data_IF_982642562542
#
_entry.id   IF_982642562542
#
_cell.length_a   1.000
_cell.length_b   1.000
_cell.length_c   1.000
_cell.angle_alpha   90.00
_cell.angle_beta   90.00
_cell.angle_gamma   90.00
#
_symmetry.space_group_name_H-M   'P 1'
#
loop_
_entity.id
_entity.type
_entity.pdbx_description
1 polymer ?
#
# COMPACT_ATOMS: atom_id res chain seq x y z
N UNK A 1 -8.68 0.79 -11.19
CA UNK A 1 -9.75 0.60 -12.31
C UNK A 1 -9.59 1.83 -13.38
N UNK A 2 -8.59 2.55 -13.08
CA UNK A 2 -8.77 3.89 -14.32
C UNK A 2 -7.28 3.61 -15.23
N UNK A 3 -7.38 2.21 -15.59
CA UNK A 3 -5.93 2.25 -16.30
C UNK A 3 -6.82 1.51 -17.97
N UNK A 4 -7.66 1.02 -17.71
CA UNK A 4 -8.71 0.40 -18.72
C UNK A 4 -10.11 0.30 -18.51
N UNK A 5 -11.25 0.49 -20.17
CA UNK A 5 -12.72 0.65 -19.07
C UNK A 5 -12.61 -0.75 -19.00
N UNK A 6 -12.09 -1.77 -19.56
CA UNK A 6 -12.52 -2.86 -18.97
C UNK A 6 -12.02 -3.43 -17.79
N UNK A 7 -11.19 -2.46 -16.83
CA UNK A 7 -10.85 -3.28 -15.53
C UNK A 7 -12.14 -2.39 -14.58
N UNK A 8 -12.38 -0.32 -15.40
CA UNK A 8 -13.12 0.07 -14.67
C UNK A 8 -14.94 -0.63 -14.35
N UNK A 9 -15.12 -1.14 -15.60
CA UNK A 9 -16.31 -2.07 -15.80
C UNK A 9 -16.35 -3.25 -14.74
N UNK A 10 -15.08 -3.96 -14.62
CA UNK A 10 -15.20 -5.03 -13.78
C UNK A 10 -15.43 -4.53 -12.23
N UNK A 11 -14.88 -3.73 -11.96
CA UNK A 11 -15.45 -3.25 -10.23
C UNK A 11 -16.53 -2.58 -10.46
N UNK A 12 -16.77 -2.34 -11.55
CA UNK A 12 -18.57 -1.62 -11.46
C UNK A 12 -19.74 -2.62 -11.50
N UNK A 13 -19.13 -3.67 -12.30
CA UNK A 13 -19.76 -5.14 -12.31
C UNK A 13 -20.12 -5.64 -10.69
N UNK A 14 -18.58 -6.01 -9.91
CA UNK A 14 -18.92 -6.03 -8.83
C UNK A 14 -19.75 -5.53 -7.63
N UNK A 15 -20.26 -4.42 -7.96
CA UNK A 15 -20.50 -3.22 -7.32
C UNK A 15 -22.48 -3.47 -7.54
N UNK A 16 -22.31 -3.23 -9.09
CA UNK A 16 -23.78 -2.76 -9.04
C UNK A 16 -24.70 -4.40 -9.05
N UNK A 17 -24.15 -5.26 -9.09
CA UNK A 17 -24.66 -6.90 -8.92
C UNK A 17 -24.79 -7.10 -7.55
N UNK A 18 -23.89 -6.72 -6.64
CA UNK A 18 -23.85 -6.74 -5.09
C UNK A 18 -22.57 -8.10 -5.03
N UNK A 19 -21.37 -8.29 -5.89
CA UNK A 19 -20.74 -9.92 -5.82
C UNK A 19 -20.15 -9.45 -4.76
N UNK A 20 -19.55 -8.51 -4.12
CA UNK A 20 -18.93 -8.12 -2.67
C UNK A 20 -19.28 -9.27 -1.55
N UNK A 21 -18.46 -10.02 -1.29
CA UNK A 21 -19.38 -10.53 0.28
C UNK A 21 -19.01 -9.96 1.24
N UNK A 22 -19.92 -9.42 1.90
CA UNK A 22 -20.13 -8.46 3.36
C UNK A 22 -18.64 -8.59 4.05
N UNK A 23 -18.25 -10.13 4.01
CA UNK A 23 -16.85 -9.77 5.10
C UNK A 23 -15.82 -9.68 3.73
N UNK A 24 -15.81 -9.13 3.00
CA UNK A 24 -14.67 -8.85 1.79
C UNK A 24 -14.51 -7.18 1.69
N UNK A 25 -13.40 -6.73 1.65
CA UNK A 25 -13.58 -5.23 1.32
C UNK A 25 -12.38 -5.14 0.67
N UNK A 26 -12.78 -4.82 -0.80
CA UNK A 26 -12.20 -4.63 -2.26
C UNK A 26 -10.85 -3.10 -2.18
N UNK A 27 -10.18 -3.71 -2.77
CA UNK A 27 -8.71 -2.75 -2.72
C UNK A 27 -8.66 -2.26 -3.99
N UNK A 28 -8.37 -0.89 -4.37
CA UNK A 28 -8.23 -0.16 -5.52
C UNK A 28 -7.09 0.34 -5.78
N UNK A 29 -6.10 0.48 -6.77
CA UNK A 29 -4.66 0.94 -6.79
C UNK A 29 -4.68 1.85 -7.30
N UNK A 30 -3.92 3.13 -7.18
CA UNK A 30 -4.19 4.81 -8.08
C UNK A 30 -2.28 5.40 -7.75
N UNK A 31 -1.77 5.52 -8.92
CA UNK A 31 -0.94 6.74 -8.29
C UNK A 31 -1.07 7.89 -8.10
N UNK A 32 -0.39 8.49 -7.66
CA UNK A 32 -0.54 10.04 -6.80
C UNK A 32 -0.98 11.10 -8.23
N UNK A 33 -2.13 10.83 -9.04
CA UNK A 33 -2.38 11.85 -10.33
C UNK A 33 -3.34 11.98 -9.73
N UNK A 34 -4.22 13.15 -9.74
CA UNK A 34 -5.59 13.65 -9.38
C UNK A 34 -6.43 12.86 -10.86
N UNK A 35 -6.68 13.15 -11.83
CA UNK A 35 -7.36 12.57 -12.88
C UNK A 35 -7.64 10.87 -13.10
N UNK A 36 -6.58 10.23 -12.55
CA UNK A 36 -6.60 8.81 -11.93
C UNK A 36 -7.09 8.72 -10.73
N UNK A 37 -6.45 9.25 -9.80
CA UNK A 37 -7.86 9.07 -8.46
C UNK A 37 -9.03 9.72 -8.14
N UNK A 38 -9.43 10.46 -9.33
CA UNK A 38 -10.92 10.89 -9.27
C UNK A 38 -11.45 9.31 -10.34
N UNK A 39 -10.97 9.23 -11.12
CA UNK A 39 -11.50 8.12 -12.00
C UNK A 39 -11.60 6.86 -10.90
N UNK A 40 -10.69 6.37 -10.41
CA UNK A 40 -10.84 5.71 -9.73
C UNK A 40 -11.64 5.42 -8.85
N UNK A 41 -11.85 6.45 -8.09
CA UNK A 41 -12.75 6.89 -6.88
C UNK A 41 -14.03 6.90 -7.49
N UNK A 42 -14.31 7.16 -8.50
CA UNK A 42 -16.01 7.18 -8.93
C UNK A 42 -16.31 6.07 -9.31
N UNK A 43 -15.00 5.03 -9.71
CA UNK A 43 -15.61 3.66 -10.13
C UNK A 43 -15.77 3.26 -8.21
N UNK A 44 -15.57 3.63 -7.33
CA UNK A 44 -16.10 2.24 -6.52
C UNK A 44 -17.86 3.32 -6.14
N UNK A 45 -18.34 3.87 -6.45
CA UNK A 45 -19.72 4.53 -6.90
C UNK A 45 -20.69 3.72 -6.08
N UNK A 46 -21.07 3.58 -4.98
CA UNK A 46 -22.53 2.59 -4.18
C UNK A 46 -21.53 1.66 -3.16
N UNK A 47 -19.95 1.32 -3.56
CA UNK A 47 -19.42 0.04 -2.54
C UNK A 47 -19.77 0.84 -0.98
N UNK A 48 -20.09 -0.02 -0.54
CA UNK A 48 -20.25 0.50 1.12
C UNK A 48 -18.93 0.72 1.80
N UNK A 49 -17.85 -0.54 1.48
CA UNK A 49 -16.53 0.10 2.12
C UNK A 49 -14.95 -0.54 0.85
N UNK A 50 -14.65 0.32 1.09
CA UNK A 50 -12.79 0.18 -0.10
C UNK A 50 -11.98 0.32 0.42
N UNK A 51 -10.42 -0.13 0.00
CA UNK A 51 -9.52 0.23 1.01
C UNK A 51 -8.86 1.16 -0.60
N UNK A 52 -8.73 2.61 -0.87
CA UNK A 52 -7.90 3.28 -2.32
C UNK A 52 -6.15 3.04 -1.87
N UNK A 53 -5.76 2.64 -2.72
CA UNK A 53 -4.69 2.70 -2.18
C UNK A 53 -3.66 3.53 -3.36
N UNK A 54 -3.46 4.64 -2.34
CA UNK A 54 -2.34 5.24 -2.98
C UNK A 54 -0.89 5.34 -3.47
N UNK A 55 -0.10 5.15 -4.13
CA UNK A 55 1.42 5.45 -4.19
C UNK A 55 1.66 6.17 -5.13
N UNK A 56 2.80 6.53 -4.75
CA UNK A 56 3.67 7.44 -5.33
C UNK A 56 5.64 6.84 -5.29
N UNK A 57 6.68 7.06 -6.24
CA UNK A 57 7.98 6.48 -6.57
C UNK A 57 8.88 7.16 -5.18
N UNK A 58 9.98 6.96 -4.59
CA UNK A 58 10.15 7.76 -3.27
C UNK A 58 11.66 6.93 -3.38
N UNK A 59 12.21 6.29 -4.24
CA UNK A 59 13.58 5.65 -4.16
C UNK A 59 14.47 6.87 -4.51
N UNK A 60 15.72 7.26 -3.96
CA UNK A 60 16.52 7.97 -4.62
C UNK A 60 17.13 7.68 -5.84
N UNK A 61 16.83 6.84 -7.09
CA UNK A 61 17.20 6.49 -7.95
C UNK A 61 15.88 6.82 -8.64
N UNK A 62 14.94 6.89 -8.07
CA UNK A 62 13.61 7.44 -9.14
C UNK A 62 12.96 8.81 -8.91
N UNK A 63 13.63 9.63 -7.61
CA UNK A 63 13.97 10.82 -7.59
C UNK A 63 14.94 11.99 -8.58
N UNK A 64 15.68 11.16 -8.53
CA UNK A 64 17.32 11.92 -8.95
C UNK A 64 17.26 11.68 -10.45
N UNK A 65 17.03 10.45 -10.96
CA UNK A 65 17.37 9.72 -12.61
C UNK A 65 15.94 9.82 -13.42
N UNK A 66 14.31 9.81 -12.44
CA UNK A 66 13.82 9.88 -13.74
C UNK A 66 12.68 11.24 -13.11
N UNK A 67 12.42 10.95 -12.41
CA UNK A 67 11.42 13.08 -11.79
C UNK A 67 12.38 13.81 -11.71
N UNK A 68 13.54 14.28 -11.20
CA UNK A 68 14.42 14.90 -11.34
C UNK A 68 13.70 15.97 -9.82
N UNK A 69 13.62 15.07 -8.79
CA UNK A 69 12.63 16.25 -7.68
C UNK A 69 13.44 16.20 -6.37
N UNK A 70 13.47 16.46 -5.88
CA UNK A 70 13.70 16.86 -4.00
C UNK A 70 12.86 15.87 -3.19
N UNK A 71 13.31 15.21 -2.37
CA UNK A 71 12.17 14.94 -1.12
C UNK A 71 11.18 15.78 -1.17
N UNK A 72 10.94 17.21 -0.58
CA UNK A 72 10.20 17.82 -0.81
C UNK A 72 8.62 17.67 -1.53
N UNK A 73 9.48 18.11 -2.70
CA UNK A 73 8.09 17.91 -4.10
C UNK A 73 8.05 16.55 -4.02
N UNK A 74 8.47 15.42 -3.71
CA UNK A 74 7.79 13.75 -3.45
C UNK A 74 6.85 14.19 -2.57
N UNK A 75 6.87 14.81 -1.29
CA UNK A 75 6.07 14.86 -0.66
C UNK A 75 4.84 15.31 -0.45
N UNK A 76 4.56 16.68 -1.05
CA UNK A 76 3.99 17.00 -1.88
C UNK A 76 3.31 16.55 -2.67
N UNK A 77 3.72 15.94 -3.69
CA UNK A 77 2.91 14.79 -4.61
C UNK A 77 1.98 13.47 -4.32
N UNK A 78 2.18 12.94 -2.70
CA UNK A 78 1.98 12.32 -2.09
C UNK A 78 0.56 13.20 -1.38
N UNK A 79 1.23 14.22 -0.77
CA UNK A 79 0.01 14.91 0.33
C UNK A 79 -0.89 15.39 -0.83
N UNK A 80 -1.03 16.05 -1.77
CA UNK A 80 -1.79 16.33 -2.95
C UNK A 80 -2.70 14.95 -3.65
N UNK A 81 -2.07 13.71 -3.34
CA UNK A 81 -2.98 12.74 -3.67
C UNK A 81 -3.85 12.31 -2.72
N UNK A 82 -3.43 12.36 -1.56
CA UNK A 82 -4.01 12.02 -0.26
C UNK A 82 -5.32 13.77 -0.05
N UNK A 83 -4.98 14.49 -0.57
CA UNK A 83 -6.08 15.12 -0.45
C UNK A 83 -7.38 15.01 -1.65
N UNK A 84 -6.80 14.69 -2.69
CA UNK A 84 -7.68 14.59 -3.72
C UNK A 84 -8.97 13.45 -3.45
N UNK A 85 -8.21 11.79 -2.68
CA UNK A 85 -8.95 10.97 -2.18
C UNK A 85 -9.71 11.31 -1.25
N UNK A 86 -9.10 12.11 -0.29
CA UNK A 86 -9.95 12.37 0.77
C UNK A 86 -11.64 13.72 0.42
N UNK A 87 -11.36 14.37 -0.59
CA UNK A 87 -12.29 15.14 -1.42
C UNK A 87 -13.15 14.44 -2.03
N UNK A 88 -12.85 12.86 -2.99
CA UNK A 88 -13.52 11.98 -3.35
C UNK A 88 -14.61 11.56 -2.75
N UNK A 89 -14.17 10.92 -1.17
CA UNK A 89 -14.28 10.18 -0.36
C UNK A 89 -15.27 10.64 0.81
N UNK A 90 -15.33 12.41 0.95
CA UNK A 90 -16.41 12.71 1.61
C UNK A 90 -17.71 13.16 0.80
N UNK A 91 -17.58 12.74 -0.46
CA UNK A 91 -18.99 12.96 -1.61
C UNK A 91 -19.46 11.55 -1.50
N UNK A 92 -18.73 9.95 -1.06
CA UNK A 92 -19.43 8.85 -0.99
C UNK A 92 -20.08 8.81 0.31
N UNK A 93 -20.96 7.82 0.19
CA UNK A 93 -22.22 7.04 1.04
C UNK A 93 -21.24 6.35 1.74
N UNK A 94 -20.22 5.58 1.04
CA UNK A 94 -19.47 4.10 1.56
C UNK A 94 -18.49 4.62 2.52
N UNK A 95 -17.70 3.58 3.29
CA UNK A 95 -16.14 4.01 4.18
C UNK A 95 -15.44 3.92 2.87
N UNK A 96 -14.43 4.74 3.02
CA UNK A 96 -13.36 4.68 2.12
C UNK A 96 -11.70 4.59 3.42
N UNK A 97 -10.79 3.55 3.40
CA UNK A 97 -9.83 3.57 4.19
C UNK A 97 -8.74 3.82 3.17
N UNK A 98 -7.79 5.12 3.86
CA UNK A 98 -6.30 5.07 2.62
C UNK A 98 -5.37 3.59 2.98
N UNK A 99 -4.93 3.26 1.85
CA UNK A 99 -3.76 2.72 2.12
C UNK A 99 -2.74 3.65 1.65
N UNK A 100 -1.10 3.90 1.62
CA UNK A 100 -0.34 4.55 1.06
C UNK A 100 0.94 3.53 0.77
N UNK A 101 1.32 3.75 -0.58
CA UNK A 101 2.69 3.09 -0.44
C UNK A 101 4.06 3.86 -1.13
N UNK A 102 4.64 4.30 -0.27
CA UNK A 102 5.93 4.70 -0.65
C UNK A 102 6.81 3.74 -1.83
N UNK A 103 6.73 3.51 -2.97
CA UNK A 103 6.56 3.04 -4.04
C UNK A 103 8.59 2.74 -3.66
N UNK A 104 8.81 1.19 -3.76
CA UNK A 104 10.37 1.02 -3.90
C UNK A 104 10.98 1.37 -2.02
N UNK A 105 10.27 1.09 -1.42
CA UNK A 105 10.77 0.69 0.05
C UNK A 105 12.34 0.80 0.49
N UNK A 106 12.36 -0.15 -0.29
CA UNK A 106 13.65 -1.00 0.16
C UNK A 106 15.08 -0.06 -0.70
N UNK A 107 14.61 0.64 -1.58
CA UNK A 107 15.56 1.91 -2.20
C UNK A 107 15.48 3.16 -1.78
N UNK A 108 13.94 3.10 -0.75
CA UNK A 108 14.29 4.55 -0.10
C UNK A 108 14.61 4.63 1.68
N UNK A 109 15.67 5.87 1.53
CA UNK A 109 16.53 6.16 2.97
C UNK A 109 15.30 6.11 3.53
N UNK A 110 15.75 5.14 4.99
CA UNK A 110 14.96 5.04 6.24
C UNK A 110 14.27 6.34 6.63
N UNK A 111 15.03 7.45 7.02
CA UNK A 111 14.65 8.45 7.71
C UNK A 111 13.48 9.04 6.58
N UNK A 112 13.76 9.27 5.23
CA UNK A 112 13.31 9.71 4.37
C UNK A 112 11.85 9.28 4.00
N UNK A 113 11.34 7.71 3.92
CA UNK A 113 10.45 6.79 4.03
C UNK A 113 9.37 6.97 5.84
N UNK A 114 10.12 7.58 6.51
CA UNK A 114 9.66 7.66 7.57
C UNK A 114 8.96 8.76 7.84
N UNK A 115 9.37 9.95 7.18
CA UNK A 115 8.99 11.72 7.13
C UNK A 115 7.72 11.65 6.07
N UNK A 116 7.77 11.05 4.85
CA UNK A 116 6.63 10.74 4.21
C UNK A 116 5.77 10.16 4.85
N UNK A 117 5.94 8.90 5.32
CA UNK A 117 4.43 8.36 5.91
C UNK A 117 4.12 9.18 6.89
N UNK A 118 5.03 9.64 7.54
CA UNK A 118 4.06 10.76 8.50
C UNK A 118 3.55 11.79 7.99
N UNK A 119 4.11 12.26 6.93
CA UNK A 119 3.41 13.35 6.49
C UNK A 119 1.90 12.83 5.72
N UNK A 120 1.75 11.96 5.45
CA UNK A 120 1.27 11.37 4.74
C UNK A 120 0.05 10.82 6.06
N UNK A 121 0.21 10.47 7.31
CA UNK A 121 -0.94 9.61 7.86
C UNK A 121 -1.41 11.36 8.84
N UNK A 122 -0.80 12.49 8.98
CA UNK A 122 -0.94 13.53 9.58
C UNK A 122 -1.79 14.16 8.27
N UNK A 123 -1.38 14.50 7.27
CA UNK A 123 -2.66 14.81 6.24
C UNK A 123 -3.80 13.88 6.45
N UNK A 124 -4.14 12.64 6.40
CA UNK A 124 -5.03 11.57 6.48
C UNK A 124 -6.14 12.32 7.49
N UNK A 125 -5.27 11.96 8.99
CA UNK A 125 -6.03 11.75 9.94
C UNK A 125 -6.73 10.93 10.37
N UNK A 126 -6.05 9.73 10.35
CA UNK A 126 -6.98 8.22 11.04
C UNK A 126 -7.00 8.49 12.12
N UNK A 127 -8.61 7.40 12.67
CA UNK A 127 -8.46 6.82 13.92
C UNK A 127 -8.14 5.61 13.83
N UNK A 128 -8.63 5.19 15.21
CA UNK A 128 -7.92 4.01 15.84
C UNK A 128 -9.08 2.93 15.12
N UNK A 129 -10.60 3.33 14.98
CA UNK A 129 -11.34 2.54 14.69
C UNK A 129 -11.83 2.66 12.87
N UNK A 130 -10.86 3.46 11.87
CA UNK A 130 -10.63 3.32 10.74
C UNK A 130 -9.12 3.61 10.61
N UNK A 131 -8.41 3.10 10.44
CA UNK A 131 -6.33 3.48 10.94
C UNK A 131 -6.83 3.56 9.41
N UNK A 132 -4.89 4.18 8.89
CA UNK A 132 -4.35 4.15 7.79
C UNK A 132 -3.89 2.80 7.45
N UNK A 133 -3.18 2.47 6.21
CA UNK A 133 -2.26 1.12 5.93
C UNK A 133 -1.15 1.84 5.62
N UNK A 134 -0.06 1.61 5.79
CA UNK A 134 1.09 1.70 5.30
C UNK A 134 1.27 0.67 4.59
N UNK A 135 1.91 0.84 3.27
CA UNK A 135 2.28 -0.65 2.46
C UNK A 135 3.74 -0.34 2.18
N UNK A 136 4.19 -1.28 3.03
CA UNK A 136 6.05 -1.01 2.68
C UNK A 136 6.77 -2.07 2.18
N UNK A 137 6.24 -1.41 0.84
CA UNK A 137 6.21 -2.82 -0.60
C UNK A 137 8.27 -2.67 -0.68
N UNK A 138 8.40 -4.31 -0.93
CA UNK A 138 9.49 -4.03 -1.20
C UNK A 138 9.29 -4.85 -2.62
N UNK A 139 9.05 -3.54 -3.59
CA UNK A 139 8.92 -3.45 -4.71
C UNK A 139 10.08 -4.18 -5.86
N UNK A 140 11.41 -4.01 -5.04
CA UNK A 140 12.40 -5.12 -5.75
C UNK A 140 13.57 -5.25 -4.64
N UNK A 141 13.46 -6.75 -4.19
CA UNK A 141 14.18 -7.22 -3.16
C UNK A 141 15.78 -6.81 -3.52
N UNK A 142 16.07 -5.34 -3.12
CA UNK A 142 17.33 -5.48 -3.16
C UNK A 142 18.18 -5.98 -2.50
N UNK A 143 17.81 -6.13 -0.89
CA UNK A 143 18.51 -6.65 -0.23
C UNK A 143 18.24 -7.89 0.59
N UNK A 144 19.25 -8.41 1.74
CA UNK A 144 18.09 -9.71 2.42
C UNK A 144 17.73 -9.56 3.50
N UNK A 145 16.42 -10.27 3.62
CA UNK A 145 15.34 -10.64 4.63
C UNK A 145 15.13 -9.57 5.57
N UNK A 146 16.12 -9.66 6.43
CA UNK A 146 16.49 -9.39 7.78
C UNK A 146 16.95 -7.75 7.41
N UNK A 147 17.57 -7.23 6.22
CA UNK A 147 17.62 -5.91 5.89
C UNK A 147 16.47 -5.30 5.99
N UNK A 148 15.28 -5.68 5.25
CA UNK A 148 14.26 -5.38 5.09
C UNK A 148 13.38 -5.66 6.33
N UNK A 149 13.54 -6.74 6.54
CA UNK A 149 12.76 -6.62 8.17
C UNK A 149 13.41 -5.28 9.55
N UNK A 150 14.41 -4.89 9.56
CA UNK A 150 15.08 -3.82 10.16
C UNK A 150 14.70 -2.76 9.74
N UNK A 151 14.30 -2.51 8.26
CA UNK A 151 13.39 -1.20 7.71
C UNK A 151 11.90 -1.19 8.46
N UNK A 152 11.76 -2.47 8.69
CA UNK A 152 10.27 -2.14 9.28
C UNK A 152 10.27 -1.92 10.74
N UNK A 153 10.90 -2.56 11.32
CA UNK A 153 11.17 -1.71 12.69
C UNK A 153 11.55 -0.67 13.10
N UNK A 154 12.29 -0.09 11.96
CA UNK A 154 13.09 1.19 11.88
C UNK A 154 11.61 1.92 11.96
N UNK A 155 10.23 1.94 10.76
CA UNK A 155 9.44 2.41 10.55
C UNK A 155 8.44 1.91 12.15
N UNK A 156 8.42 1.27 12.05
CA UNK A 156 7.37 0.61 13.26
C UNK A 156 7.28 1.25 14.85
N UNK A 157 8.90 1.67 15.36
CA UNK A 157 9.42 1.88 16.40
C UNK A 157 9.33 3.85 16.13
N UNK A 158 9.23 4.30 15.29
CA UNK A 158 9.74 5.71 14.78
C UNK A 158 8.69 6.60 14.59
N UNK A 159 7.64 5.85 13.54
CA UNK A 159 6.01 6.15 13.45
C UNK A 159 5.62 7.13 14.56
N UNK A 160 4.97 8.11 13.82
CA UNK A 160 3.85 9.14 14.91
C UNK A 160 2.69 8.64 15.04
N UNK A 161 1.47 8.64 15.60
CA UNK A 161 0.36 8.40 16.13
C UNK A 161 0.52 6.59 15.24
N UNK A 162 1.70 5.79 15.58
CA UNK A 162 1.45 4.75 15.36
C UNK A 162 0.22 3.30 15.71
N UNK A 163 -0.35 3.63 17.02
CA UNK A 163 -1.85 3.15 17.10
C UNK A 163 -2.54 3.76 16.06
N UNK A 164 -2.80 4.37 15.11
CA UNK A 164 -3.71 4.48 14.03
C UNK A 164 -3.35 3.92 12.83
N UNK A 165 -2.22 3.26 12.99
CA UNK A 165 -1.80 2.53 11.08
C UNK A 165 -1.60 1.55 11.10
N UNK A 166 -1.72 0.74 10.37
CA UNK A 166 -1.56 -0.77 9.72
C UNK A 166 -0.18 -1.11 9.34
N UNK A 167 0.52 -1.31 9.52
CA UNK A 167 1.58 -1.70 8.49
C UNK A 167 1.73 -2.77 7.80
N UNK A 168 1.99 -2.42 6.44
CA UNK A 168 1.13 -3.70 5.56
C UNK A 168 2.55 -3.99 4.80
N UNK A 169 3.18 -5.34 4.33
CA UNK A 169 3.98 -5.77 4.10
C UNK A 169 3.87 -6.32 2.77
N UNK A 170 4.44 -5.85 1.51
CA UNK A 170 4.50 -6.09 0.02
C UNK A 170 5.89 -6.52 -0.40
N UNK A 171 6.47 -7.81 -0.17
CA UNK A 171 7.44 -8.25 -0.41
C UNK A 171 7.03 -8.98 -2.12
N UNK A 172 8.05 -8.50 -3.10
CA UNK A 172 8.53 -9.33 -4.79
C UNK A 172 9.65 -10.24 -4.25
N UNK A 173 9.76 -11.52 -5.13
CA UNK A 173 10.37 -12.42 -5.35
C UNK A 173 11.42 -12.53 -5.63
N UNK A 174 11.63 -11.67 -6.25
CA UNK A 174 13.24 -11.09 -7.09
C UNK A 174 14.35 -12.27 -6.66
N UNK A 175 14.54 -12.23 -5.49
CA UNK A 175 15.37 -12.95 -4.87
C UNK A 175 15.46 -14.29 -4.42
N UNK A 176 13.57 -14.70 -4.69
CA UNK A 176 13.57 -16.33 -3.86
C UNK A 176 13.42 -15.69 -2.09
N UNK A 177 12.88 -14.75 -2.07
CA UNK A 177 12.91 -14.66 -0.20
C UNK A 177 11.81 -13.68 -0.12
N UNK A 178 10.99 -13.88 -0.77
CA UNK A 178 9.53 -13.15 -0.66
C UNK A 178 8.61 -13.47 0.65
N UNK A 179 8.71 -14.98 1.01
CA UNK A 179 8.76 -16.11 2.18
C UNK A 179 8.96 -15.13 3.27
N UNK A 180 10.70 -15.44 3.54
CA UNK A 180 11.32 -15.21 4.82
C UNK A 180 11.26 -13.22 5.02
N UNK A 181 10.70 -12.42 3.49
CA UNK A 181 10.67 -11.27 3.94
C UNK A 181 9.31 -10.91 4.71
N UNK A 182 8.66 -11.74 4.23
CA UNK A 182 6.81 -11.61 5.23
C UNK A 182 7.09 -11.81 6.47
N UNK A 183 7.65 -12.90 6.77
CA UNK A 183 8.06 -13.65 8.30
C UNK A 183 8.69 -12.89 8.99
N UNK A 184 9.82 -12.13 8.89
CA UNK A 184 10.63 -11.35 9.58
C UNK A 184 9.95 -9.98 9.91
N UNK A 185 9.34 -9.32 8.98
CA UNK A 185 8.97 -8.63 8.16
C UNK A 185 7.88 -8.30 9.59
N UNK A 186 6.90 -9.40 9.89
CA UNK A 186 5.86 -9.64 10.69
C UNK A 186 6.32 -9.71 12.01
N UNK A 187 7.82 -10.38 12.16
CA UNK A 187 8.21 -10.19 13.16
C UNK A 187 8.86 -8.64 13.99
N UNK A 188 8.53 -7.64 12.64
CA UNK A 188 9.64 -6.55 13.19
C UNK A 188 8.63 -5.70 12.87
N UNK A 189 7.06 -5.89 13.07
CA UNK A 189 6.10 -4.97 13.66
C UNK A 189 4.92 -5.22 12.28
N UNK A 190 5.39 -5.66 11.05
CA UNK A 190 4.16 -6.08 10.40
C UNK A 190 2.97 -6.42 10.51
N UNK A 191 1.69 -5.94 10.46
CA UNK A 191 0.40 -6.02 10.67
C UNK A 191 -0.66 -7.27 9.90
N UNK A 192 -0.25 -6.70 8.96
CA UNK A 192 -0.62 -7.43 7.43
C UNK A 192 -0.19 -7.28 6.15
N UNK A 193 0.46 -8.92 5.62
CA UNK A 193 0.38 -8.92 3.69
C UNK A 193 -0.06 -8.61 2.85
N UNK A 194 0.43 -8.74 2.11
CA UNK A 194 -0.02 -8.17 0.77
C UNK A 194 0.75 -9.52 -0.03
N UNK A 195 -0.18 -10.00 -0.90
CA UNK A 195 0.84 -11.35 -2.21
C UNK A 195 -0.37 -11.64 -2.90
N UNK A 196 0.04 -12.68 -3.51
CA UNK A 196 -0.93 -13.34 -4.53
C UNK A 196 -0.96 -14.99 -3.92
N UNK A 197 -2.16 -15.49 -4.44
CA UNK A 197 -2.42 -17.13 -4.18
C UNK A 197 -1.16 -17.91 -5.48
N UNK A 198 -0.29 -18.49 -4.64
CA UNK A 198 0.67 -19.32 -5.37
C UNK A 198 2.17 -18.66 -5.39
N UNK A 199 1.76 -17.18 -5.42
CA UNK A 199 2.97 -17.02 -5.52
C UNK A 199 3.25 -16.25 -7.11
N UNK A 200 2.02 -16.32 -7.70
CA UNK A 200 1.79 -15.71 -9.28
C UNK A 200 1.82 -13.85 -9.24
N UNK A 201 2.87 -13.50 -10.14
CA UNK A 201 2.96 -11.70 -10.22
C UNK A 201 3.45 -11.21 -11.09
N UNK A 202 4.48 -9.94 -10.71
CA UNK A 202 5.11 -9.58 -11.74
C UNK A 202 6.62 -9.78 -11.27
N UNK A 203 7.00 -10.26 -12.68
CA UNK A 203 8.12 -10.52 -13.28
C UNK A 203 8.28 -12.13 -12.40
N UNK A 204 9.55 -11.75 -11.37
CA UNK A 204 9.63 -13.32 -10.55
C UNK A 204 8.22 -13.76 -10.09
N UNK A 205 7.44 -12.93 -9.40
CA UNK A 205 6.22 -13.31 -8.42
C UNK A 205 6.30 -12.12 -6.67
N UNK A 206 5.26 -12.69 -6.34
CA UNK A 206 5.15 -11.48 -4.93
C UNK A 206 5.34 -13.01 -3.94
N UNK A 207 4.70 -12.33 -3.00
CA UNK A 207 5.41 -13.37 -1.72
C UNK A 207 3.94 -14.38 -1.85
N UNK A 208 3.90 -15.81 -1.81
CA UNK A 208 3.13 -16.63 -1.72
C UNK A 208 2.12 -17.11 -0.44
N UNK A 209 0.73 -16.48 -0.70
CA UNK A 209 0.07 -16.50 0.72
C UNK A 209 -0.17 -17.60 1.01
N UNK A 210 -0.64 -18.41 0.28
CA UNK A 210 -0.37 -20.09 0.66
C UNK A 210 0.34 -20.88 1.69
N UNK A 211 1.50 -20.56 0.85
CA UNK A 211 3.43 -20.92 1.52
C UNK A 211 3.41 -20.02 3.35
N UNK A 212 3.01 -18.92 2.64
CA UNK A 212 3.20 -17.98 3.82
C UNK A 212 2.00 -18.34 5.21
N UNK A 213 0.61 -18.59 4.68
CA UNK A 213 -0.31 -18.85 5.77
C UNK A 213 -0.31 -20.49 6.26
N UNK A 214 0.69 -21.49 6.17
CA UNK A 214 0.67 -22.84 5.90
C UNK A 214 2.09 -22.41 6.92
N UNK A 215 2.95 -21.74 6.54
CA UNK A 215 4.29 -21.52 7.32
C UNK A 215 3.75 -21.29 8.85
N UNK A 216 3.36 -20.12 9.06
CA UNK A 216 2.57 -19.91 10.16
C UNK A 216 1.37 -20.55 11.13
N UNK A 217 0.77 -21.52 9.83
CA UNK A 217 -0.27 -22.39 10.88
C UNK A 217 0.73 -23.01 11.14
N UNK A 218 2.08 -24.14 10.80
CA UNK A 218 2.58 -24.96 11.48
C UNK A 218 3.39 -24.13 12.88
N UNK A 219 3.60 -23.01 13.13
CA UNK A 219 4.26 -22.79 13.89
C UNK A 219 3.61 -22.12 15.22
N UNK A 220 2.44 -22.35 15.03
CA UNK A 220 1.17 -22.06 16.17
C UNK A 220 0.48 -20.63 15.55
#
# INVERSE_FOLDING_TARGET
PAASDTEYQFVRTLIEHNLIPDNVTIQVITPAREAIIRRTVEALAGCKKAIVHLYNPTSAAQREQVFHKSRGQIIDIALQGVRTIADCAGRMKGQIQLEYTPESFTGTEPDFALAICDAVVQEWKPTAELPVILNLASTMSLSLPHIYANQIEYIDTHLRDRDKVILSLHPHNDRGSAIAEAELGMLAGGQRVEGTLFGNGERTGNVDLITLALNLYSHG
#
